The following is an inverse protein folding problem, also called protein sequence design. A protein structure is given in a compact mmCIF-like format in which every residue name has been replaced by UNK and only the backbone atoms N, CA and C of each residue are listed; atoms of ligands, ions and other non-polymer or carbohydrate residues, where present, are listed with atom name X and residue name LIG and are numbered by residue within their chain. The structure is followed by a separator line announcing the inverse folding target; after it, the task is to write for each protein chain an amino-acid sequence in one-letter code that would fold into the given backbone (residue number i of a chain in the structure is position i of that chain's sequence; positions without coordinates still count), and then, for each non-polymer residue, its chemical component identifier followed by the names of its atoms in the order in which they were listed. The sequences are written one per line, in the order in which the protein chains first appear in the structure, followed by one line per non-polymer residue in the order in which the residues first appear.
data_IF_744349686795
#
_entry.id   IF_744349686795
#
_cell.length_a   1.000
_cell.length_b   1.000
_cell.length_c   1.000
_cell.angle_alpha   90.00
_cell.angle_beta   90.00
_cell.angle_gamma   90.00
#
_symmetry.space_group_name_H-M   'P 1'
#
loop_
_entity.id
_entity.type
_entity.pdbx_description
1 polymer ?
#
# COMPACT_ATOMS: atom_id res chain seq x y z
N UNK A 1 38.60 22.10 11.29
CA UNK A 1 37.81 21.64 9.72
C UNK A 1 37.36 19.89 10.84
N UNK A 2 38.05 18.84 11.45
CA UNK A 2 37.10 17.71 11.54
C UNK A 2 36.35 18.25 12.94
N UNK A 3 36.31 18.88 13.55
CA UNK A 3 35.18 19.21 15.11
C UNK A 3 34.25 19.85 14.48
N UNK A 4 34.25 21.05 12.82
CA UNK A 4 33.28 21.54 12.26
C UNK A 4 32.47 20.71 11.80
N UNK A 5 32.94 19.51 11.07
CA UNK A 5 32.22 18.30 10.55
C UNK A 5 31.25 17.47 10.96
N UNK A 6 32.40 17.39 12.42
CA UNK A 6 31.08 16.42 13.34
C UNK A 6 30.06 16.87 14.25
N UNK A 7 30.00 18.57 14.11
CA UNK A 7 29.15 19.51 14.36
C UNK A 7 28.33 19.19 13.62
N UNK A 8 28.34 19.18 12.45
CA UNK A 8 27.64 19.38 10.96
C UNK A 8 26.26 18.34 11.66
N UNK A 9 27.17 17.47 11.34
CA UNK A 9 26.84 15.65 11.15
C UNK A 9 25.96 15.22 12.50
N UNK A 10 26.08 15.81 13.34
CA UNK A 10 25.21 15.73 14.63
C UNK A 10 24.08 16.66 14.58
N UNK A 11 23.90 17.88 13.82
CA UNK A 11 23.13 18.64 13.63
C UNK A 11 21.98 18.00 13.04
N UNK A 12 22.23 17.50 11.96
CA UNK A 12 22.16 16.63 10.74
C UNK A 12 21.11 15.51 11.45
N UNK A 13 21.99 14.61 12.01
CA UNK A 13 21.49 13.45 12.72
C UNK A 13 19.94 14.19 13.48
N UNK A 14 20.65 15.63 14.39
CA UNK A 14 18.77 15.92 14.96
C UNK A 14 17.84 16.02 14.66
N UNK A 15 17.74 16.66 13.41
CA UNK A 15 17.24 17.10 11.80
C UNK A 15 16.31 16.50 11.48
N UNK A 16 17.02 15.51 11.27
CA UNK A 16 16.28 14.05 10.91
C UNK A 16 15.58 13.52 12.13
N UNK A 17 16.19 13.04 13.07
CA UNK A 17 15.60 12.60 13.92
C UNK A 17 13.63 13.55 14.35
N UNK A 18 14.03 14.58 14.73
CA UNK A 18 12.63 15.51 14.48
C UNK A 18 11.79 15.64 13.63
N UNK A 19 12.27 15.43 12.61
CA UNK A 19 11.37 15.09 11.14
C UNK A 19 10.53 13.87 10.90
N UNK A 20 11.84 12.48 11.43
CA UNK A 20 11.12 11.25 10.78
C UNK A 20 10.13 11.06 12.44
N UNK A 21 10.43 11.66 13.58
CA UNK A 21 9.71 11.58 14.59
C UNK A 21 8.27 12.40 14.50
N UNK A 22 7.95 13.02 13.47
CA UNK A 22 6.64 13.96 13.27
C UNK A 22 6.16 13.85 12.17
N UNK A 23 7.10 13.38 10.94
CA UNK A 23 6.46 13.09 9.87
C UNK A 23 6.01 11.51 9.26
N UNK A 24 6.92 11.04 9.78
CA UNK A 24 7.17 9.39 9.88
C UNK A 24 5.81 9.17 10.59
N UNK A 25 6.06 9.15 11.45
CA UNK A 25 4.71 8.53 12.95
C UNK A 25 2.88 9.41 12.02
N UNK A 26 2.98 10.61 11.68
CA UNK A 26 1.58 10.87 11.53
C UNK A 26 1.39 10.26 9.50
N UNK A 27 2.46 10.19 8.74
CA UNK A 27 2.33 9.30 7.56
C UNK A 27 2.07 7.92 7.76
N UNK A 28 2.55 7.21 8.99
CA UNK A 28 2.24 5.72 9.31
C UNK A 28 0.72 6.02 9.67
N UNK A 29 0.11 6.64 10.75
CA UNK A 29 -1.32 6.65 11.14
C UNK A 29 -1.89 6.73 9.57
N UNK A 30 -2.11 7.49 9.35
CA UNK A 30 -2.46 8.00 8.05
C UNK A 30 -2.71 6.74 7.15
N UNK A 31 -1.73 6.09 6.36
CA UNK A 31 -1.28 5.18 5.83
C UNK A 31 -2.22 4.08 6.07
N UNK A 32 -1.98 3.68 7.35
CA UNK A 32 -2.54 2.56 8.60
C UNK A 32 -4.01 2.36 8.26
N UNK A 33 -4.69 3.97 8.74
CA UNK A 33 -5.93 4.29 8.43
C UNK A 33 -6.69 3.92 6.87
N UNK A 34 -5.87 3.68 5.87
CA UNK A 34 -6.47 3.21 4.68
C UNK A 34 -6.60 1.63 4.71
N UNK A 35 -5.68 1.11 5.08
CA UNK A 35 -5.69 -0.52 5.49
C UNK A 35 -6.45 -0.64 6.37
N UNK A 36 -7.06 0.16 7.57
CA UNK A 36 -8.29 -0.37 8.37
C UNK A 36 -9.70 -0.47 7.81
N UNK A 37 -9.54 0.57 6.73
CA UNK A 37 -11.00 0.47 6.07
C UNK A 37 -11.06 -0.94 5.44
N UNK A 38 -10.45 -1.43 4.53
CA UNK A 38 -9.98 -3.27 4.00
C UNK A 38 -10.54 -4.15 5.08
N UNK A 39 -10.22 -3.90 6.57
CA UNK A 39 -9.79 -5.03 7.53
C UNK A 39 -11.17 -4.69 7.66
N UNK A 40 -12.23 -3.37 8.48
CA UNK A 40 -13.55 -3.39 8.81
C UNK A 40 -14.64 -3.87 8.03
N UNK A 41 -14.20 -3.38 6.76
CA UNK A 41 -15.45 -4.18 5.41
C UNK A 41 -15.58 -5.28 5.81
N UNK A 42 -14.10 -6.01 5.47
CA UNK A 42 -13.60 -7.50 5.54
C UNK A 42 -14.36 -8.05 6.98
N UNK A 43 -14.17 -7.49 7.94
CA UNK A 43 -14.47 -8.12 9.22
C UNK A 43 -15.97 -8.30 9.30
N UNK A 44 -16.83 -7.16 8.90
CA UNK A 44 -18.27 -6.63 8.71
C UNK A 44 -19.04 -7.63 7.66
N UNK A 45 -18.23 -8.10 6.68
CA UNK A 45 -18.46 -8.82 6.04
C UNK A 45 -18.98 -10.47 6.46
N UNK A 46 -18.73 -11.14 7.09
CA UNK A 46 -18.80 -11.99 7.74
C UNK A 46 -19.82 -12.31 8.73
N UNK A 47 -20.55 -10.92 9.26
CA UNK A 47 -21.40 -10.85 10.21
C UNK A 47 -23.02 -10.74 9.66
N UNK A 48 -23.71 -9.76 10.09
CA UNK A 48 -25.55 -9.72 9.66
C UNK A 48 -25.39 -8.74 9.06
N UNK A 49 -24.08 -8.01 8.74
CA UNK A 49 -23.98 -6.99 7.57
C UNK A 49 -24.55 -7.07 6.58
N UNK A 50 -24.22 -8.57 5.74
CA UNK A 50 -24.69 -8.72 4.50
C UNK A 50 -26.07 -9.09 4.44
N UNK A 51 -26.62 -9.40 5.28
CA UNK A 51 -28.24 -9.96 5.13
C UNK A 51 -28.71 -8.83 5.94
N UNK A 52 -28.16 -7.53 6.58
CA UNK A 52 -28.97 -6.35 6.52
C UNK A 52 -29.18 -5.45 6.06
N UNK A 53 -28.32 -5.82 4.88
CA UNK A 53 -28.18 -4.91 3.64
C UNK A 53 -28.28 -5.11 2.42
N UNK A 54 -28.60 -6.52 2.46
CA UNK A 54 -29.10 -6.80 1.53
C UNK A 54 -28.11 -6.88 0.38
N UNK A 55 -26.50 -7.42 0.79
CA UNK A 55 -25.30 -7.73 -0.06
C UNK A 55 -25.02 -9.49 -0.50
N UNK A 56 -26.13 -9.48 -1.44
CA UNK A 56 -26.34 -10.99 -2.16
C UNK A 56 -25.34 -10.92 -3.36
N UNK A 57 -25.62 -12.07 -4.11
CA UNK A 57 -24.53 -12.23 -4.81
C UNK A 57 -23.48 -11.44 -4.93
N UNK A 58 -23.08 -10.45 -6.05
CA UNK A 58 -22.15 -9.63 -6.19
C UNK A 58 -21.83 -8.40 -5.71
N UNK A 59 -23.04 -8.17 -5.27
CA UNK A 59 -23.13 -6.65 -4.51
C UNK A 59 -21.68 -6.10 -3.17
N UNK A 60 -21.68 -7.31 -2.55
CA UNK A 60 -19.84 -6.96 -1.66
C UNK A 60 -19.09 -6.87 -2.85
N UNK A 61 -18.75 -7.39 -4.00
CA UNK A 61 -17.89 -7.33 -4.67
C UNK A 61 -17.96 -6.04 -5.53
N UNK A 62 -19.31 -5.41 -5.72
CA UNK A 62 -19.25 -4.24 -6.52
C UNK A 62 -19.35 -3.16 -5.66
N UNK A 63 -19.55 -3.05 -4.04
CA UNK A 63 -18.63 -1.95 -3.17
C UNK A 63 -17.38 -2.09 -2.86
N UNK A 64 -16.55 -3.18 -3.12
CA UNK A 64 -15.18 -2.86 -3.16
C UNK A 64 -14.80 -2.11 -4.22
N UNK A 65 -15.15 -2.67 -5.71
CA UNK A 65 -14.97 -2.10 -6.64
C UNK A 65 -15.20 -0.72 -7.20
N UNK A 66 -16.83 -0.40 -6.59
CA UNK A 66 -16.87 1.05 -6.79
C UNK A 66 -16.49 2.21 -6.04
N UNK A 67 -15.45 1.99 -4.74
CA UNK A 67 -14.44 2.42 -4.04
C UNK A 67 -13.04 2.70 -4.59
N UNK A 68 -12.86 1.40 -4.81
CA UNK A 68 -11.22 1.33 -5.93
C UNK A 68 -11.37 2.25 -7.58
N UNK A 69 -12.63 2.21 -8.01
CA UNK A 69 -12.82 2.83 -9.14
C UNK A 69 -12.78 4.52 -8.69
N UNK A 70 -13.66 5.09 -7.52
CA UNK A 70 -13.65 6.23 -7.20
C UNK A 70 -12.01 6.83 -6.45
N UNK A 71 -11.48 5.63 -5.99
CA UNK A 71 -10.11 6.26 -5.82
C UNK A 71 -9.00 6.44 -6.62
N UNK A 72 -8.89 5.86 -7.74
CA UNK A 72 -8.48 5.89 -8.61
C UNK A 72 -8.87 7.34 -9.64
N UNK A 73 -9.71 7.46 -9.42
CA UNK A 73 -10.41 8.60 -10.28
C UNK A 73 -10.14 10.03 -9.69
N UNK A 74 -10.23 10.42 -8.37
CA UNK A 74 -9.85 10.98 -7.78
C UNK A 74 -8.48 11.51 -7.12
N UNK A 75 -7.45 10.23 -7.35
CA UNK A 75 -6.08 10.35 -7.18
C UNK A 75 -5.24 11.39 -7.13
N UNK A 76 -5.58 11.73 -8.61
CA UNK A 76 -4.64 12.99 -9.31
C UNK A 76 -5.30 14.44 -8.79
N UNK A 77 -6.34 14.42 -8.99
CA UNK A 77 -7.09 15.88 -8.46
C UNK A 77 -6.85 15.83 -6.98
N UNK A 78 -6.52 15.00 -6.24
CA UNK A 78 -6.47 15.15 -4.36
C UNK A 78 -4.68 15.23 -4.63
N UNK A 79 -3.96 14.65 -4.97
CA UNK A 79 -2.36 15.16 -5.08
C UNK A 79 -2.36 16.20 -5.62
N UNK A 80 -3.10 17.50 -6.49
CA UNK A 80 -2.86 18.64 -6.63
C UNK A 80 -3.40 19.39 -5.38
N UNK A 81 -4.43 18.76 -4.89
CA UNK A 81 -4.68 19.36 -3.79
C UNK A 81 -3.71 20.15 -3.04
N UNK A 82 -3.28 18.28 -2.22
CA UNK A 82 -2.35 19.08 -1.42
C UNK A 82 -1.07 20.07 -1.83
N UNK A 83 -0.47 19.90 -3.06
CA UNK A 83 0.35 21.40 -3.64
C UNK A 83 -0.02 22.51 -3.21
N UNK A 84 -1.92 22.55 -3.24
CA UNK A 84 -2.27 23.85 -3.75
C UNK A 84 -2.83 24.52 -1.81
N UNK A 85 -3.44 23.45 -1.61
CA UNK A 85 -3.75 23.66 0.30
C UNK A 85 -3.11 23.64 1.29
N UNK A 86 -1.97 22.77 0.75
CA UNK A 86 -0.51 22.50 2.07
C UNK A 86 -0.71 21.12 2.39
N UNK A 87 -0.09 19.99 2.62
CA UNK A 87 -0.10 18.85 3.84
C UNK A 87 -1.18 19.06 4.60
N UNK A 88 -1.02 19.87 5.32
CA UNK A 88 -1.78 20.53 6.53
C UNK A 88 -3.34 20.35 6.54
N UNK A 89 -3.40 21.00 6.06
CA UNK A 89 -5.11 21.49 5.85
C UNK A 89 -5.74 20.68 5.05
N UNK A 90 -4.95 19.53 3.78
CA UNK A 90 -5.39 18.70 3.25
C UNK A 90 -5.53 17.47 3.62
N UNK A 91 -4.45 16.63 4.69
CA UNK A 91 -4.99 15.59 5.26
C UNK A 91 -5.61 15.73 6.23
N UNK A 92 -6.05 16.82 7.25
CA UNK A 92 -6.61 16.76 8.35
C UNK A 92 -8.05 16.83 7.54
N UNK A 93 -8.28 17.95 6.18
CA UNK A 93 -9.51 17.83 5.74
C UNK A 93 -10.01 16.42 5.37
N UNK A 94 -9.36 15.37 4.48
CA UNK A 94 -9.74 14.56 4.21
C UNK A 94 -10.03 12.98 4.67
N UNK A 95 -8.94 13.50 6.28
CA UNK A 95 -9.02 12.46 6.98
C UNK A 95 -10.10 12.31 7.71
N UNK A 96 -10.97 13.73 8.45
CA UNK A 96 -11.67 13.67 9.18
C UNK A 96 -12.66 13.64 8.05
N UNK A 97 -12.79 14.00 6.92
CA UNK A 97 -14.10 13.50 5.64
C UNK A 97 -14.09 11.94 5.50
N UNK A 98 -12.89 11.38 5.82
CA UNK A 98 -13.19 9.71 5.86
C UNK A 98 -13.75 9.57 6.99
N UNK A 99 -13.57 9.69 8.14
CA UNK A 99 -13.60 9.45 10.01
C UNK A 99 -15.37 9.46 9.83
N UNK A 100 -15.65 10.41 9.18
CA UNK A 100 -17.42 10.76 9.21
C UNK A 100 -17.84 10.00 8.37
N UNK A 101 -17.74 9.75 7.20
CA UNK A 101 -18.10 8.90 6.78
C UNK A 101 -18.49 7.57 6.85
N UNK A 102 -17.03 6.93 7.14
CA UNK A 102 -16.69 5.81 8.10
C UNK A 102 -17.83 5.81 9.03
N UNK A 103 -18.39 6.71 9.90
CA UNK A 103 -18.99 6.54 10.91
C UNK A 103 -20.51 6.67 10.32
N UNK A 104 -20.93 6.82 9.24
CA UNK A 104 -21.98 7.21 8.42
C UNK A 104 -22.69 5.66 8.10
N UNK A 105 -21.65 4.76 7.27
CA UNK A 105 -21.67 3.75 7.40
C UNK A 105 -22.22 2.78 8.17
N UNK A 106 -22.12 3.26 9.70
CA UNK A 106 -23.32 2.40 10.30
C UNK A 106 -24.69 2.54 10.68
N UNK A 107 -25.19 3.66 9.88
CA UNK A 107 -26.33 4.25 9.51
C UNK A 107 -26.93 3.47 8.75
N UNK A 108 -26.03 2.91 7.65
CA UNK A 108 -26.84 2.38 6.38
C UNK A 108 -27.49 1.52 6.45
N UNK A 109 -29.01 1.49 5.73
CA UNK A 109 -29.49 0.39 5.58
C UNK A 109 -30.11 -0.50 4.50
N UNK A 110 -29.47 -0.10 3.16
CA UNK A 110 -29.41 -0.26 2.04
C UNK A 110 -28.37 -0.86 1.33
N UNK A 111 -28.20 -1.94 0.10
CA UNK A 111 -26.96 -1.55 -0.45
C UNK A 111 -26.97 -0.33 -1.51
N UNK A 112 -27.90 -0.18 -1.77
CA UNK A 112 -27.77 1.55 -2.44
C UNK A 112 -27.23 2.73 -2.16
N UNK A 113 -27.51 2.57 -0.74
CA UNK A 113 -26.85 3.42 0.41
C UNK A 113 -25.21 3.00 0.73
N UNK A 114 -25.11 1.87 0.56
CA UNK A 114 -23.67 1.54 1.22
C UNK A 114 -22.82 1.69 -0.36
N UNK A 115 -23.33 1.72 -1.42
CA UNK A 115 -22.48 2.09 -2.97
C UNK A 115 -22.17 3.34 -2.57
N UNK A 116 -22.94 4.58 -2.43
CA UNK A 116 -23.39 5.83 -2.83
C UNK A 116 -21.93 6.11 -1.36
N UNK A 117 -21.48 5.21 0.07
CA UNK A 117 -20.75 5.81 1.17
C UNK A 117 -19.36 5.17 0.65
N UNK A 118 -19.27 4.37 -0.35
CA UNK A 118 -18.26 3.67 -0.65
C UNK A 118 -17.76 4.75 -1.68
N UNK A 119 -18.47 5.38 -2.55
CA UNK A 119 -18.08 6.09 -3.51
C UNK A 119 -16.86 6.68 -2.89
N UNK A 120 -17.90 8.24 -1.92
CA UNK A 120 -17.61 9.18 -1.07
C UNK A 120 -16.05 8.54 -0.15
N UNK A 121 -15.98 7.45 0.08
CA UNK A 121 -14.95 7.02 0.97
C UNK A 121 -13.69 6.96 -0.26
N UNK A 122 -14.21 6.58 -1.28
CA UNK A 122 -13.02 6.32 -2.43
C UNK A 122 -12.22 7.76 -2.54
N UNK A 123 -13.23 8.78 -2.76
CA UNK A 123 -12.57 9.72 -3.08
C UNK A 123 -12.21 10.16 -1.61
N UNK A 124 -12.34 10.20 -0.86
CA UNK A 124 -12.02 10.95 0.54
C UNK A 124 -10.29 10.41 0.88
N UNK A 125 -9.92 9.35 0.34
CA UNK A 125 -8.82 8.14 0.77
C UNK A 125 -7.84 8.34 -0.47
N UNK A 126 -8.50 8.49 -1.37
CA UNK A 126 -7.31 8.48 -2.80
C UNK A 126 -6.71 9.85 -2.93
N UNK A 127 -6.28 10.48 -2.01
CA UNK A 127 -4.80 11.52 -1.96
C UNK A 127 -3.70 10.96 -0.81
N UNK A 128 -4.33 10.17 0.37
CA UNK A 128 -3.84 9.94 1.32
C UNK A 128 -2.37 9.84 0.63
N UNK A 129 -1.81 8.53 0.22
CA UNK A 129 -0.46 7.71 -0.20
C UNK A 129 0.40 8.24 -1.07
N UNK A 130 -0.43 8.91 -2.57
CA UNK A 130 0.55 9.90 -3.09
C UNK A 130 0.91 10.81 -2.57
N UNK A 131 0.03 11.68 -1.65
CA UNK A 131 0.29 13.10 -1.28
C UNK A 131 1.54 12.94 0.05
N UNK A 132 1.24 11.76 0.87
CA UNK A 132 1.96 11.15 1.71
C UNK A 132 3.67 10.95 1.24
N UNK A 133 3.68 10.46 -0.16
CA UNK A 133 4.57 9.85 -0.87
C UNK A 133 5.35 11.60 -1.20
N UNK A 134 4.06 12.45 -1.94
CA UNK A 134 5.48 13.17 -2.38
C UNK A 134 5.75 14.03 -1.13
N UNK A 135 4.96 14.22 0.13
CA UNK A 135 5.54 14.73 1.02
C UNK A 135 6.56 14.43 1.72
N UNK A 136 6.57 13.12 1.69
CA UNK A 136 8.45 12.61 2.40
C UNK A 136 9.40 12.74 1.33
N UNK A 137 8.89 12.91 -0.14
CA UNK A 137 10.13 13.47 -0.96
C UNK A 137 10.64 14.11 -0.77
N UNK A 138 10.06 15.42 -0.63
CA UNK A 138 10.28 17.06 -0.30
C UNK A 138 10.88 17.01 0.90
N UNK A 139 10.78 16.35 2.19
CA UNK A 139 12.02 16.33 3.35
C UNK A 139 13.06 15.42 3.16
N UNK A 140 13.38 14.55 2.66
CA UNK A 140 14.45 13.35 2.53
C UNK A 140 15.06 13.80 1.10
N UNK A 141 16.50 13.46 0.99
CA UNK A 141 17.34 13.09 0.09
C UNK A 141 17.05 11.80 -0.63
N UNK A 142 16.77 11.30 -1.67
CA UNK A 142 16.61 10.18 -2.68
C UNK A 142 17.40 8.88 -1.69
N UNK A 143 18.59 9.26 -1.02
CA UNK A 143 19.06 7.65 -0.75
C UNK A 143 18.02 7.75 0.95
N UNK A 144 17.66 8.46 1.23
CA UNK A 144 17.03 8.22 2.75
C UNK A 144 15.40 7.75 2.79
N UNK A 145 14.72 8.23 1.31
CA UNK A 145 13.43 8.34 1.51
C UNK A 145 13.68 6.48 1.59
N UNK A 146 13.83 5.49 0.62
CA UNK A 146 13.50 3.74 0.88
C UNK A 146 13.35 3.82 2.19
N UNK A 147 14.06 3.54 3.26
CA UNK A 147 13.78 3.47 4.15
C UNK A 147 12.60 3.66 5.45
N UNK A 148 11.92 5.23 4.48
CA UNK A 148 10.89 5.49 5.42
C UNK A 148 10.11 4.69 4.72
N UNK A 149 9.97 5.12 3.76
CA UNK A 149 8.64 3.62 3.10
C UNK A 149 8.47 2.48 3.80
N UNK A 150 9.65 1.57 3.71
CA UNK A 150 9.74 0.37 4.71
C UNK A 150 9.19 0.75 6.03
N UNK A 151 9.24 1.79 6.82
CA UNK A 151 8.74 1.96 8.09
C UNK A 151 7.29 2.06 8.02
N UNK A 152 6.97 2.73 7.06
CA UNK A 152 5.19 3.24 6.67
C UNK A 152 4.46 2.24 6.55
N UNK A 153 5.60 0.77 5.53
CA UNK A 153 4.66 -0.28 4.95
C UNK A 153 4.79 -1.45 6.15
N UNK A 154 5.86 -1.59 7.35
CA UNK A 154 5.92 -2.16 8.15
C UNK A 154 4.77 -1.98 9.00
N UNK A 155 4.62 -0.62 9.82
CA UNK A 155 3.50 -0.06 10.44
C UNK A 155 1.87 -0.65 9.84
N UNK A 156 1.82 -0.37 9.21
CA UNK A 156 0.78 -0.17 8.13
C UNK A 156 0.10 -2.31 8.41
N UNK A 157 0.98 -2.85 8.14
CA UNK A 157 0.76 -4.38 8.38
C UNK A 157 0.29 -4.67 9.89
N UNK A 158 1.15 -4.15 11.21
CA UNK A 158 0.66 -4.18 12.32
C UNK A 158 -0.61 -3.58 12.29
N UNK A 159 -0.59 -2.63 12.13
CA UNK A 159 -2.10 -1.67 12.01
C UNK A 159 -2.99 -2.26 11.72
N UNK A 160 -3.12 -2.93 10.47
CA UNK A 160 -4.02 -3.81 10.02
C UNK A 160 -4.74 -5.19 10.97
N UNK A 161 -3.59 -5.32 11.21
CA UNK A 161 -3.41 -6.87 12.05
C UNK A 161 -4.35 -6.42 13.69
N UNK A 162 -3.94 -5.56 14.12
CA UNK A 162 -4.37 -4.81 15.15
C UNK A 162 -5.80 -4.38 15.06
N UNK A 163 -6.20 -3.83 13.93
CA UNK A 163 -7.42 -3.67 14.04
C UNK A 163 -8.59 -4.71 13.72
N UNK A 164 -8.15 -5.92 13.14
CA UNK A 164 -8.64 -7.20 12.95
C UNK A 164 -9.24 -7.50 14.41
N UNK A 165 -7.92 -7.32 15.03
CA UNK A 165 -8.51 -7.70 16.89
C UNK A 165 -9.12 -7.14 17.34
N UNK A 166 -9.06 -5.55 17.25
CA UNK A 166 -10.62 -4.71 17.41
C UNK A 166 -11.55 -4.68 17.15
N UNK A 167 -11.47 -5.03 15.74
CA UNK A 167 -13.08 -5.20 15.27
C UNK A 167 -13.59 -6.84 15.82
N UNK A 168 -12.54 -7.92 16.52
CA UNK A 168 -13.24 -9.06 17.31
C UNK A 168 -13.96 -8.51 18.54
N UNK A 169 -13.20 -7.21 19.27
CA UNK A 169 -13.82 -6.97 20.73
C UNK A 169 -15.23 -6.21 20.46
N UNK A 170 -14.99 -5.51 18.97
CA UNK A 170 -16.34 -4.71 18.81
C UNK A 170 -17.56 -5.67 18.79
N UNK A 171 -17.33 -6.90 17.89
CA UNK A 171 -17.92 -8.19 17.76
C UNK A 171 -19.32 -8.84 19.15
N UNK A 172 -18.59 -8.20 19.96
CA UNK A 172 -19.04 -8.87 21.52
C UNK A 172 -20.14 -7.87 21.85
N UNK A 173 -20.42 -6.65 21.37
CA UNK A 173 -21.19 -5.32 21.78
C UNK A 173 -22.30 -5.32 20.87
N UNK A 174 -22.70 -6.47 20.40
CA UNK A 174 -23.77 -7.14 19.42
C UNK A 174 -24.92 -7.12 20.26
N UNK A 175 -26.17 -6.20 19.78
CA UNK A 175 -27.56 -6.10 20.28
C UNK A 175 -27.25 -4.70 21.86
N UNK A 176 -26.37 -4.13 22.12
CA UNK A 176 -26.07 -3.26 22.83
C UNK A 176 -26.33 -2.36 22.43
N UNK A 177 -27.34 -1.11 23.35
CA UNK A 177 -27.42 0.56 22.65
C UNK A 177 -28.41 -0.10 21.14
N UNK A 178 -29.07 -1.11 20.66
CA UNK A 178 -29.73 -1.11 19.71
C UNK A 178 -28.93 -1.21 18.39
N UNK A 179 -27.71 -1.45 18.83
CA UNK A 179 -26.58 -1.47 17.37
C UNK A 179 -25.83 -2.71 17.47
N UNK A 180 -26.00 -3.30 16.09
CA UNK A 180 -25.16 -4.70 15.87
C UNK A 180 -23.82 -4.35 15.46
N UNK A 181 -23.14 -5.48 16.03
CA UNK A 181 -21.24 -5.89 16.04
C UNK A 181 -21.12 -4.65 14.70
N UNK A 182 -21.15 -5.58 13.70
CA UNK A 182 -20.75 -4.76 12.37
C UNK A 182 -20.80 -2.82 12.59
N UNK A 183 -21.81 -2.34 13.08
CA UNK A 183 -22.05 -1.02 13.13
C UNK A 183 -21.03 -0.19 13.89
N UNK A 184 -20.99 -1.34 14.92
CA UNK A 184 -19.72 -0.87 16.41
C UNK A 184 -18.78 -0.49 15.49
N UNK A 185 -17.97 -1.62 14.78
CA UNK A 185 -17.03 -1.49 13.75
C UNK A 185 -16.56 -0.17 12.90
N UNK A 186 -18.12 -0.14 12.41
CA UNK A 186 -18.15 1.28 11.50
C UNK A 186 -17.84 2.34 12.40
N UNK A 187 -18.49 2.64 13.53
CA UNK A 187 -18.14 3.73 14.11
C UNK A 187 -17.43 4.18 15.03
N UNK A 188 -16.61 3.39 15.78
CA UNK A 188 -15.25 2.96 16.55
C UNK A 188 -14.13 3.70 15.84
N UNK A 189 -13.80 3.08 14.35
CA UNK A 189 -12.86 3.24 13.43
C UNK A 189 -13.12 4.92 12.87
N UNK A 190 -14.43 4.85 12.80
CA UNK A 190 -14.63 6.49 11.98
C UNK A 190 -14.03 7.49 12.71
N UNK A 191 -14.93 7.22 14.56
CA UNK A 191 -14.74 8.28 15.33
C UNK A 191 -12.52 7.98 15.84
N UNK A 192 -12.29 6.95 15.52
CA UNK A 192 -10.75 6.88 15.68
C UNK A 192 -9.96 7.64 14.47
N UNK A 193 -10.32 7.86 13.44
CA UNK A 193 -10.20 7.88 12.65
C UNK A 193 -10.06 9.86 12.44
N UNK A 194 -11.14 10.25 12.82
CA UNK A 194 -11.73 12.08 13.36
C UNK A 194 -10.55 12.14 14.22
N UNK A 195 -10.30 11.86 15.14
CA UNK A 195 -9.39 11.72 16.12
C UNK A 195 -7.74 11.95 15.73
N UNK A 196 -7.65 11.24 14.91
CA UNK A 196 -6.41 11.10 13.93
C UNK A 196 -6.16 12.27 12.80
N UNK A 197 -7.34 12.63 12.40
CA UNK A 197 -7.63 13.88 11.70
C UNK A 197 -7.62 15.02 12.12
N UNK A 198 -7.85 15.18 13.37
CA UNK A 198 -7.32 16.69 13.96
C UNK A 198 -6.20 16.26 14.70
N UNK A 199 -5.86 15.29 15.17
CA UNK A 199 -4.03 15.28 15.32
C UNK A 199 -3.21 16.02 14.22
N UNK A 200 -3.54 15.30 13.26
CA UNK A 200 -2.83 15.45 12.01
C UNK A 200 -2.55 16.69 11.83
N UNK A 201 -3.77 17.92 12.27
CA UNK A 201 -3.55 19.46 11.57
C UNK A 201 -2.65 19.95 12.88
N UNK A 202 -2.00 19.43 13.92
CA UNK A 202 -1.32 19.75 14.89
C UNK A 202 0.36 18.78 14.71
N UNK A 203 -0.05 17.77 14.44
CA UNK A 203 1.24 17.04 14.59
C UNK A 203 2.39 17.03 12.94
N UNK A 204 0.99 17.25 11.77
CA UNK A 204 1.74 17.02 10.55
C UNK A 204 2.79 17.94 10.02
N UNK A 205 3.57 18.25 9.18
CA UNK A 205 4.52 19.22 8.85
C UNK A 205 4.00 19.56 7.25
N UNK A 206 4.35 20.62 7.79
CA UNK A 206 4.33 21.08 6.00
C UNK A 206 5.21 21.30 5.14
N UNK A 207 5.25 21.36 4.29
CA UNK A 207 6.64 21.73 2.82
C UNK A 207 7.29 22.68 3.58
N UNK A 208 9.09 22.17 3.38
CA UNK A 208 10.01 22.59 3.94
C UNK A 208 10.28 24.21 3.92
N UNK A 209 9.63 24.95 3.11
CA UNK A 209 9.87 25.88 2.87
C UNK A 209 8.99 27.07 4.05
N UNK A 210 7.80 26.15 4.36
CA UNK A 210 6.59 26.34 5.31
C UNK A 210 7.02 25.89 6.59
N UNK A 211 8.10 25.39 6.97
CA UNK A 211 8.07 24.59 8.07
C UNK A 211 7.73 25.50 9.67
N UNK A 212 8.44 27.00 9.13
CA UNK A 212 7.93 27.58 10.61
C UNK A 212 6.20 28.19 10.94
N UNK A 213 5.45 27.87 10.02
CA UNK A 213 3.95 27.79 10.47
C UNK A 213 3.47 26.42 11.06
N UNK A 214 4.62 25.52 11.37
CA UNK A 214 4.16 24.16 12.14
C UNK A 214 4.35 24.13 13.42
N UNK A 215 3.98 24.37 14.59
CA UNK A 215 3.92 24.24 15.85
C UNK A 215 5.26 23.58 16.54
N UNK A 216 6.16 24.33 17.31
CA UNK A 216 7.31 23.68 18.06
C UNK A 216 8.31 22.99 16.97
N UNK A 217 7.86 23.06 16.13
CA UNK A 217 8.91 22.42 15.06
C UNK A 217 10.61 22.33 14.59
N UNK A 218 10.56 23.28 14.03
CA UNK A 218 12.23 23.49 13.24
C UNK A 218 12.73 24.73 13.71
N UNK A 219 13.91 25.10 14.27
CA UNK A 219 14.42 26.62 14.29
C UNK A 219 14.16 27.10 12.92
N UNK A 220 14.79 28.65 13.04
CA UNK A 220 14.84 28.77 11.48
C UNK A 220 16.33 28.55 10.78
N UNK A 221 17.27 28.17 11.71
CA UNK A 221 18.70 27.55 11.48
C UNK A 221 18.52 26.19 10.78
N UNK A 222 17.67 25.51 11.76
CA UNK A 222 17.01 23.80 11.25
C UNK A 222 16.09 23.91 9.52
N UNK A 223 15.91 24.77 9.50
CA UNK A 223 14.88 25.09 8.13
C UNK A 223 15.95 25.02 7.10
N UNK A 224 16.55 26.16 7.31
CA UNK A 224 17.77 26.50 6.45
C UNK A 224 18.98 25.41 6.21
N UNK A 225 19.27 24.44 6.91
CA UNK A 225 19.79 23.43 7.13
C UNK A 225 18.76 21.84 6.07
N UNK A 226 17.57 21.74 6.46
CA UNK A 226 16.88 21.00 6.08
C UNK A 226 16.88 21.62 4.22
N UNK A 227 16.55 22.85 4.15
CA UNK A 227 16.33 23.03 2.53
C UNK A 227 17.41 23.05 1.65
N UNK A 228 18.55 23.58 2.43
CA UNK A 228 19.94 23.46 1.51
C UNK A 228 20.59 21.69 1.58
N UNK A 229 20.37 21.09 2.51
CA UNK A 229 20.25 19.39 2.16
C UNK A 229 19.59 19.00 1.08
N UNK A 230 18.11 19.51 1.04
CA UNK A 230 17.69 18.57 -0.21
C UNK A 230 17.63 19.79 -1.80
N UNK A 231 18.21 20.95 -1.31
CA UNK A 231 18.70 21.43 -2.57
C UNK A 231 20.21 21.18 -3.38
N UNK A 232 20.78 20.65 -2.54
CA UNK A 232 22.09 19.60 -2.54
C UNK A 232 22.14 18.09 -3.27
N UNK A 233 20.92 17.39 -3.06
CA UNK A 233 20.28 16.41 -3.38
C UNK A 233 19.64 16.54 -4.60
N UNK A 234 19.18 17.68 -5.20
CA UNK A 234 18.18 17.95 -6.40
C UNK A 234 19.85 18.86 -7.57
N UNK A 235 20.77 19.27 -6.90
CA UNK A 235 21.67 19.94 -8.41
C UNK A 235 21.70 18.81 -9.21
N UNK A 236 21.61 17.70 -9.15
CA UNK A 236 22.32 16.66 -9.46
C UNK A 236 21.21 16.39 -11.18
N UNK A 237 20.10 17.34 -10.66
CA UNK A 237 18.92 16.92 -11.81
C UNK A 237 18.18 18.77 -12.42
N UNK A 238 19.19 19.46 -13.37
CA UNK A 238 18.15 20.27 -14.05
C UNK A 238 16.76 20.16 -14.39
N UNK A 239 15.66 20.92 -13.54
CA UNK A 239 14.57 20.65 -13.86
C UNK A 239 13.89 20.83 -14.88
N UNK A 240 14.35 19.70 -15.63
CA UNK A 240 13.76 20.15 -17.31
C UNK A 240 12.46 20.79 -17.04
N UNK A 241 12.24 21.25 -18.09
CA UNK A 241 10.79 21.83 -18.58
C UNK A 241 9.80 20.78 -18.53
N UNK A 242 8.52 20.40 -18.14
CA UNK A 242 7.56 19.62 -17.99
C UNK A 242 6.87 19.65 -19.49
N UNK A 243 7.47 18.45 -20.43
CA UNK A 243 6.54 18.28 -21.58
C UNK A 243 6.17 16.84 -21.99
N UNK A 244 5.02 16.91 -22.12
CA UNK A 244 4.43 15.47 -22.79
C UNK A 244 5.26 14.65 -23.75
N UNK A 245 5.52 14.95 -24.60
CA UNK A 245 6.37 14.75 -25.78
C UNK A 245 7.81 13.83 -25.02
N UNK A 246 8.25 14.47 -23.40
CA UNK A 246 9.08 13.50 -23.14
C UNK A 246 9.07 12.42 -22.60
N UNK A 247 7.34 12.74 -21.71
CA UNK A 247 6.99 11.85 -20.84
C UNK A 247 6.65 10.78 -21.87
N UNK A 248 6.04 10.82 -22.98
CA UNK A 248 5.02 9.96 -23.48
C UNK A 248 6.56 8.93 -24.72
N UNK A 249 7.40 9.78 -25.01
CA UNK A 249 8.48 9.04 -25.26
C UNK A 249 9.20 7.70 -24.97
N UNK A 250 8.68 7.59 -23.34
CA UNK A 250 8.75 6.51 -22.76
C UNK A 250 7.83 5.23 -23.20
N UNK A 251 6.46 5.47 -23.76
CA UNK A 251 5.53 4.79 -23.68
C UNK A 251 5.51 3.60 -24.70
N UNK A 252 7.35 3.54 -26.14
CA UNK A 252 7.48 2.47 -26.37
C UNK A 252 8.40 1.71 -25.50
N UNK A 253 8.92 1.70 -24.28
CA UNK A 253 9.65 1.14 -23.67
C UNK A 253 8.68 -0.22 -22.65
N UNK A 254 8.82 -1.43 -23.02
CA UNK A 254 8.16 -3.07 -23.00
C UNK A 254 8.61 -2.91 -21.51
N UNK A 255 9.55 -2.67 -20.84
CA UNK A 255 9.87 -2.53 -19.92
C UNK A 255 8.87 -2.10 -18.49
N UNK A 256 8.64 -0.84 -18.74
CA UNK A 256 8.00 -0.18 -17.97
C UNK A 256 6.21 -0.71 -17.87
N UNK A 257 5.72 -1.30 -19.22
CA UNK A 257 4.46 -2.17 -19.02
C UNK A 257 4.54 -3.61 -18.39
N UNK A 258 5.75 -4.22 -18.49
CA UNK A 258 5.92 -5.57 -17.82
C UNK A 258 5.84 -4.64 -16.29
N UNK A 259 7.31 -3.82 -15.63
CA UNK A 259 6.29 -3.42 -14.06
C UNK A 259 5.15 -3.35 -14.15
N UNK A 260 4.40 -2.64 -14.76
CA UNK A 260 3.00 -2.40 -14.50
C UNK A 260 2.16 -3.89 -15.10
N UNK A 261 2.37 -4.71 -15.38
CA UNK A 261 1.46 -5.98 -15.43
C UNK A 261 1.85 -7.04 -14.22
N UNK A 262 3.40 -6.58 -13.78
CA UNK A 262 3.67 -6.87 -12.22
C UNK A 262 2.51 -6.86 -11.10
N UNK A 263 2.75 -5.33 -10.45
CA UNK A 263 1.63 -4.76 -10.12
C UNK A 263 0.66 -5.34 -10.20
N UNK A 264 -0.71 -4.94 -11.22
CA UNK A 264 -1.37 -5.54 -11.67
C UNK A 264 -1.87 -7.14 -10.94
N UNK A 265 -1.14 -7.71 -11.23
CA UNK A 265 -1.08 -9.14 -10.74
C UNK A 265 -1.37 -9.55 -9.20
N UNK A 266 -0.07 -8.71 -8.69
CA UNK A 266 0.15 -8.72 -7.56
C UNK A 266 -1.12 -8.17 -6.74
N UNK A 267 -1.40 -6.78 -6.85
CA UNK A 267 -2.86 -6.40 -6.37
C UNK A 267 -3.60 -6.94 -6.70
N UNK A 268 -4.44 -7.30 -7.64
CA UNK A 268 -5.23 -9.10 -7.85
C UNK A 268 -5.44 -9.73 -7.05
N UNK A 269 -4.47 -10.67 -6.58
CA UNK A 269 -4.11 -11.03 -5.03
C UNK A 269 -4.22 -10.53 -3.85
N UNK A 270 -3.60 -9.42 -3.60
CA UNK A 270 -3.66 -8.61 -3.07
C UNK A 270 -5.19 -8.24 -2.02
N UNK A 271 -5.92 -7.98 -3.32
CA UNK A 271 -7.08 -7.12 -2.89
C UNK A 271 -8.33 -8.49 -2.39
N UNK A 272 -8.02 -9.75 -3.38
CA UNK A 272 -8.95 -10.64 -2.62
C UNK A 272 -8.60 -11.65 -1.32
N UNK A 273 -7.14 -11.14 -0.97
CA UNK A 273 -7.26 -12.24 0.16
C UNK A 273 -7.54 -11.06 1.02
N UNK A 274 -6.86 -9.46 1.31
CA UNK A 274 -7.11 -8.19 2.24
C UNK A 274 -9.15 -8.41 2.68
N UNK A 275 -9.81 -8.49 1.62
CA UNK A 275 -11.14 -8.17 1.55
C UNK A 275 -12.08 -9.28 2.22
N UNK A 276 -11.94 -10.49 1.36
CA UNK A 276 -12.02 -11.79 1.41
C UNK A 276 -11.60 -12.67 2.61
N UNK A 277 -10.25 -12.33 3.20
CA UNK A 277 -9.74 -13.41 4.16
C UNK A 277 -10.59 -13.67 5.58
N UNK A 278 -11.56 -13.39 6.36
CA UNK A 278 -12.52 -13.60 6.84
C UNK A 278 -13.71 -14.48 6.58
N UNK A 279 -14.06 -14.07 5.05
CA UNK A 279 -15.10 -14.99 4.35
C UNK A 279 -14.89 -16.00 4.54
N UNK A 280 -13.00 -16.39 3.58
CA UNK A 280 -12.52 -17.91 3.44
C UNK A 280 -13.12 -18.74 4.62
N UNK A 281 -12.20 -17.71 5.81
CA UNK A 281 -12.38 -18.24 6.86
C UNK A 281 -13.65 -19.21 7.81
N UNK A 282 -15.03 -18.35 7.93
CA UNK A 282 -16.07 -18.52 7.67
C UNK A 282 -16.14 -19.90 6.77
N UNK A 283 -16.67 -19.67 5.71
CA UNK A 283 -17.80 -19.77 4.70
C UNK A 283 -16.89 -21.20 3.78
N UNK A 284 -15.29 -20.72 3.90
CA UNK A 284 -14.39 -21.91 3.33
C UNK A 284 -13.66 -22.92 4.36
N UNK A 285 -13.80 -22.98 5.37
CA UNK A 285 -13.09 -23.41 6.57
C UNK A 285 -14.07 -23.62 7.76
N UNK A 286 -15.06 -23.27 7.81
CA UNK A 286 -16.21 -23.55 8.56
C UNK A 286 -15.88 -23.26 10.16
N UNK A 287 -15.28 -21.59 10.36
CA UNK A 287 -15.15 -21.22 11.39
C UNK A 287 -16.57 -19.96 11.42
N UNK A 288 -17.01 -20.24 13.18
CA UNK A 288 -17.84 -19.24 13.55
C UNK A 288 -17.17 -17.63 12.76
N UNK A 289 -18.09 -16.36 12.99
CA UNK A 289 -18.10 -15.04 12.87
C UNK A 289 -16.71 -14.72 13.34
N UNK A 290 -17.16 -14.77 14.84
CA UNK A 290 -16.03 -14.27 15.96
C UNK A 290 -14.88 -14.86 15.73
N UNK A 291 -14.44 -16.52 15.44
CA UNK A 291 -13.18 -16.76 15.15
C UNK A 291 -12.61 -16.31 13.76
N UNK A 292 -13.69 -16.33 12.87
CA UNK A 292 -12.89 -16.05 11.69
C UNK A 292 -12.38 -14.35 11.31
N UNK A 293 -12.86 -13.64 12.38
CA UNK A 293 -12.44 -12.38 12.47
C UNK A 293 -10.92 -12.44 13.33
N UNK A 294 -11.23 -13.43 14.24
CA UNK A 294 -10.00 -13.14 15.28
C UNK A 294 -9.01 -13.67 14.55
N UNK A 295 -9.14 -15.11 13.97
CA UNK A 295 -7.65 -16.24 13.01
C UNK A 295 -7.62 -15.14 11.90
N UNK A 296 -8.07 -14.04 11.23
CA UNK A 296 -7.65 -13.17 10.43
C UNK A 296 -6.34 -12.46 11.17
N UNK A 297 -5.98 -11.89 11.86
CA UNK A 297 -5.37 -11.50 12.42
C UNK A 297 -3.56 -11.78 12.04
N UNK A 298 -3.59 -13.18 12.83
CA UNK A 298 -2.69 -13.54 12.71
C UNK A 298 -1.70 -13.72 11.47
N UNK A 299 -2.07 -13.98 10.36
CA UNK A 299 -1.91 -14.42 9.05
C UNK A 299 -0.73 -13.01 8.81
N UNK A 300 -1.37 -11.90 9.32
CA UNK A 300 -1.18 -10.21 8.92
C UNK A 300 0.33 -10.10 9.77
N UNK A 301 0.28 -10.98 11.64
CA UNK A 301 1.50 -10.37 12.24
C UNK A 301 2.72 -10.89 11.76
N UNK A 302 2.57 -12.58 11.32
CA UNK A 302 3.13 -13.20 10.52
C UNK A 302 4.02 -12.12 9.40
N UNK A 303 2.86 -11.75 8.86
CA UNK A 303 3.49 -11.19 7.20
C UNK A 303 5.00 -10.24 7.65
N UNK A 304 5.05 -9.82 9.01
CA UNK A 304 6.39 -8.91 9.33
C UNK A 304 7.29 -9.80 9.25
N UNK A 305 8.07 -10.55 9.75
CA UNK A 305 8.63 -11.80 9.39
C UNK A 305 9.33 -12.06 8.17
N UNK A 306 8.64 -11.93 6.87
CA UNK A 306 9.06 -12.62 5.86
C UNK A 306 9.56 -11.25 4.99
N UNK A 307 8.35 -10.26 5.45
CA UNK A 307 8.63 -8.58 4.84
C UNK A 307 10.20 -8.31 5.13
N UNK A 308 10.18 -8.55 6.20
CA UNK A 308 12.03 -7.75 6.93
C UNK A 308 13.07 -8.60 6.31
N UNK A 309 12.82 -9.85 6.58
CA UNK A 309 13.95 -11.15 6.06
C UNK A 309 14.13 -10.89 4.55
N UNK A 310 13.04 -10.74 3.12
CA UNK A 310 13.14 -10.46 2.31
C UNK A 310 13.88 -9.50 1.88
N UNK A 311 13.26 -8.18 2.34
CA UNK A 311 14.07 -7.30 2.56
C UNK A 311 15.52 -7.24 3.06
N UNK A 312 15.79 -7.39 3.64
CA UNK A 312 17.18 -7.76 4.41
C UNK A 312 17.93 -8.46 3.21
N UNK A 313 18.01 -9.21 3.25
CA UNK A 313 18.43 -10.12 2.25
C UNK A 313 18.91 -9.85 0.88
N UNK A 314 17.06 -9.44 0.25
CA UNK A 314 17.39 -8.34 -0.59
C UNK A 314 18.41 -7.47 -1.34
N UNK A 315 18.82 -6.75 0.01
CA UNK A 315 19.32 -5.34 -0.19
C UNK A 315 20.99 -6.00 0.33
N UNK A 316 21.19 -7.01 1.16
CA UNK A 316 22.33 -7.84 1.77
C UNK A 316 23.51 -8.40 0.03
N UNK A 317 22.80 -8.66 -0.57
CA UNK A 317 22.85 -9.54 -1.87
C UNK A 317 22.61 -9.06 -2.97
N UNK A 318 21.80 -7.62 -3.32
CA UNK A 318 21.54 -6.97 -4.28
C UNK A 318 20.68 -7.72 -5.08
N UNK A 319 19.81 -8.79 -4.71
CA UNK A 319 18.90 -9.41 -5.70
C UNK A 319 17.76 -9.47 -5.33
N UNK A 320 16.99 -8.91 -6.20
CA UNK A 320 15.50 -8.72 -6.36
C UNK A 320 14.66 -9.78 -6.93
N UNK A 321 15.05 -10.06 -8.32
CA UNK A 321 14.39 -11.08 -8.72
C UNK A 321 14.09 -12.55 -8.31
N UNK A 322 15.06 -12.75 -7.78
CA UNK A 322 14.97 -14.18 -7.34
C UNK A 322 13.83 -14.19 -5.93
N UNK A 323 14.33 -13.05 -5.14
CA UNK A 323 13.18 -13.07 -3.98
C UNK A 323 11.99 -13.06 -4.41
N UNK A 324 10.97 -11.89 -5.14
CA UNK A 324 10.22 -11.94 -5.69
C UNK A 324 9.66 -13.44 -6.38
N UNK A 325 10.62 -14.69 -6.90
CA UNK A 325 9.87 -15.42 -7.28
C UNK A 325 9.94 -16.27 -5.92
N UNK A 326 11.07 -16.25 -5.29
CA UNK A 326 10.45 -17.47 -4.09
C UNK A 326 9.17 -16.98 -3.23
N UNK A 327 8.90 -15.78 -3.18
CA UNK A 327 8.07 -14.82 -2.34
C UNK A 327 6.36 -15.67 -3.22
N UNK A 328 6.58 -15.64 -4.40
CA UNK A 328 5.53 -16.23 -5.28
C UNK A 328 5.94 -17.26 -5.52
N UNK A 329 6.71 -18.57 -5.19
CA UNK A 329 6.25 -19.82 -4.56
C UNK A 329 5.63 -20.46 -3.86
N UNK A 330 6.22 -19.52 -2.87
CA UNK A 330 5.44 -19.27 -1.01
C UNK A 330 3.95 -19.37 -1.10
N UNK A 331 3.95 -18.00 -1.95
CA UNK A 331 2.58 -17.78 -2.02
C UNK A 331 1.49 -19.27 -3.18
N UNK A 332 2.10 -19.41 -4.29
CA UNK A 332 1.85 -20.59 -5.09
C UNK A 332 1.18 -21.82 -3.92
N UNK A 333 2.36 -22.42 -2.99
CA UNK A 333 2.01 -23.11 -2.17
C UNK A 333 1.14 -22.89 -0.87
N UNK A 334 1.31 -21.77 -0.76
CA UNK A 334 -0.03 -21.42 -0.02
C UNK A 334 -1.36 -21.28 -0.23
N UNK A 335 -1.96 -21.02 -1.82
CA UNK A 335 -3.15 -21.46 -2.63
C UNK A 335 -3.56 -23.09 -2.52
N UNK A 336 -2.32 -23.73 -3.02
CA UNK A 336 -2.51 -25.22 -3.19
C UNK A 336 -2.77 -25.91 -1.63
N UNK A 337 -2.45 -25.34 -0.66
CA UNK A 337 -2.63 -25.73 0.58
C UNK A 337 -4.35 -25.41 1.03
N UNK A 338 -4.58 -23.94 0.66
CA UNK A 338 -5.93 -23.69 1.29
C UNK A 338 -6.45 -24.20 0.05
N UNK A 339 -6.88 -24.64 -1.44
CA UNK A 339 -7.48 -24.82 -2.31
C UNK A 339 -7.56 -26.39 -2.25
N UNK A 340 -6.63 -27.09 -2.49
CA UNK A 340 -6.68 -28.52 -2.71
C UNK A 340 -6.65 -29.65 -1.27
N UNK A 341 -6.27 -28.78 0.15
CA UNK A 341 -6.25 -29.87 1.19
C UNK A 341 -7.64 -30.01 1.98
N UNK A 342 -7.81 -31.21 2.40
CA UNK A 342 -8.94 -31.18 2.93
C UNK A 342 -8.97 -31.04 4.91
N UNK A 343 -7.69 -30.95 5.24
CA UNK A 343 -7.22 -30.25 6.36
C UNK A 343 -7.40 -28.95 6.69
N UNK A 344 -8.48 -28.38 7.76
CA UNK A 344 -8.83 -26.81 8.28
C UNK A 344 -7.32 -26.51 8.40
N UNK A 345 -6.86 -27.62 9.25
CA UNK A 345 -4.98 -27.15 9.60
C UNK A 345 -4.19 -26.70 8.68
N UNK A 346 -3.95 -27.72 7.66
CA UNK A 346 -3.21 -27.45 6.62
C UNK A 346 -4.04 -25.90 5.70
N UNK A 347 -4.92 -25.87 5.64
CA UNK A 347 -5.56 -24.83 4.92
C UNK A 347 -5.67 -23.26 5.64
N UNK A 348 -5.24 -23.13 6.92
CA UNK A 348 -5.35 -22.45 7.46
C UNK A 348 -3.62 -21.64 7.27
N UNK A 349 -2.63 -22.93 7.41
CA UNK A 349 -1.51 -22.33 7.57
C UNK A 349 -1.46 -21.86 5.96
N UNK A 350 -1.73 -22.43 4.84
CA UNK A 350 -1.97 -21.89 3.72
C UNK A 350 -1.97 -20.23 3.80
N UNK A 351 -3.03 -19.66 4.55
CA UNK A 351 -3.16 -18.55 4.24
C UNK A 351 -2.09 -17.52 5.26
N UNK A 352 -1.19 -18.07 5.67
CA UNK A 352 0.07 -17.45 6.02
C UNK A 352 0.89 -17.05 5.30
N UNK A 353 1.26 -18.50 4.65
CA UNK A 353 2.11 -18.25 3.42
C UNK A 353 1.71 -17.35 2.60
N UNK A 354 0.23 -17.63 1.70
CA UNK A 354 -0.18 -16.76 1.00
C UNK A 354 -0.32 -15.16 1.49
N UNK A 355 -0.28 -14.92 2.86
CA UNK A 355 -0.15 -13.35 3.17
C UNK A 355 1.10 -13.02 3.41
N UNK A 356 2.04 -13.40 4.22
CA UNK A 356 3.37 -13.32 4.15
C UNK A 356 3.70 -12.94 3.05
N UNK A 357 3.83 -13.64 2.02
CA UNK A 357 4.54 -13.83 0.43
C UNK A 357 3.89 -12.62 -0.74
N UNK A 358 2.56 -12.36 -0.05
CA UNK A 358 2.53 -11.10 -1.15
C UNK A 358 2.48 -9.82 -0.50
N UNK A 359 2.43 -9.84 0.48
CA UNK A 359 2.98 -8.48 1.52
C UNK A 359 4.41 -8.16 1.40
N UNK A 360 5.23 -9.37 1.32
CA UNK A 360 6.70 -8.97 1.16
C UNK A 360 7.16 -8.82 -0.69
N UNK A 361 6.28 -9.29 -1.12
CA UNK A 361 6.15 -9.31 -2.38
C UNK A 361 6.19 -7.24 -3.18
N UNK A 362 5.12 -6.72 -2.53
CA UNK A 362 4.93 -5.29 -2.55
C UNK A 362 5.92 -4.66 -2.49
N UNK A 363 6.97 -4.50 -1.02
CA UNK A 363 8.15 -4.09 -1.05
C UNK A 363 9.00 -4.09 -2.04
N UNK A 364 9.78 -5.90 -1.97
CA UNK A 364 10.10 -6.11 -3.37
C UNK A 364 10.06 -5.87 -4.65
N UNK A 365 9.08 -5.82 -5.00
CA UNK A 365 8.53 -5.38 -6.65
C UNK A 365 8.73 -4.11 -6.48
N UNK A 366 8.35 -3.18 -5.35
CA UNK A 366 8.68 -1.35 -5.19
C UNK A 366 9.76 -1.44 -5.91
N UNK A 367 10.76 -2.14 -5.35
CA UNK A 367 12.53 -1.72 -4.87
C UNK A 367 12.86 -2.32 -6.26
N UNK A 368 12.41 -3.29 -6.98
CA UNK A 368 12.95 -3.97 -8.23
C UNK A 368 12.54 -3.01 -9.53
N UNK A 369 11.44 -2.21 -9.52
CA UNK A 369 11.05 -0.80 -10.44
C UNK A 369 11.88 0.04 -9.92
N UNK A 370 11.99 0.43 -8.99
CA UNK A 370 13.25 1.77 -8.66
C UNK A 370 14.40 1.64 -9.04
N UNK A 371 14.89 0.19 -8.78
CA UNK A 371 16.29 0.11 -9.08
C UNK A 371 16.36 0.06 -10.78
N UNK A 372 15.16 -0.10 -11.40
CA UNK A 372 15.55 -0.92 -12.97
C UNK A 372 15.07 0.74 -13.82
N UNK A 373 14.44 1.18 -13.41
CA UNK A 373 14.02 2.65 -14.26
C UNK A 373 14.76 3.97 -13.86
N UNK A 374 15.52 4.53 -14.75
CA UNK A 374 15.85 5.50 -14.49
C UNK A 374 15.44 6.50 -15.24
N UNK A 375 15.83 7.56 -15.44
CA UNK A 375 15.70 8.95 -15.92
C UNK A 375 13.82 9.47 -15.24
N UNK A 376 14.24 11.16 -15.07
CA UNK A 376 13.16 11.65 -14.06
C UNK A 376 11.63 11.38 -14.95
N UNK A 377 11.92 11.89 -16.18
CA UNK A 377 10.13 11.22 -17.52
C UNK A 377 9.82 9.98 -17.16
N UNK A 378 10.79 8.74 -17.54
CA UNK A 378 10.20 7.54 -17.55
C UNK A 378 9.39 7.31 -15.98
N UNK A 379 10.40 7.55 -15.03
CA UNK A 379 10.26 6.99 -13.50
C UNK A 379 8.51 7.88 -13.79
N UNK A 380 8.05 9.08 -13.98
CA UNK A 380 6.97 9.46 -14.11
C UNK A 380 5.78 8.83 -14.58
N UNK A 381 6.20 8.20 -16.10
CA UNK A 381 4.99 7.79 -17.00
C UNK A 381 5.00 6.12 -16.43
N UNK A 382 5.94 5.62 -15.55
CA UNK A 382 5.98 4.15 -15.06
C UNK A 382 5.18 4.36 -13.98
N UNK A 383 5.49 5.71 -12.70
CA UNK A 383 4.44 5.59 -11.97
C UNK A 383 3.14 5.74 -12.48
N UNK A 384 2.59 6.14 -12.88
CA UNK A 384 1.39 6.79 -13.92
C UNK A 384 1.00 5.13 -14.31
N UNK A 385 2.00 4.35 -15.04
CA UNK A 385 0.87 3.62 -15.72
C UNK A 385 0.86 2.51 -14.54
N UNK A 386 2.37 2.05 -13.83
CA UNK A 386 1.84 0.81 -12.42
C UNK A 386 0.72 1.87 -12.29
N UNK A 387 0.13 2.54 -11.56
CA UNK A 387 -0.87 3.30 -10.49
C UNK A 387 -2.17 2.82 -11.33
N UNK A 388 -2.17 2.81 -12.75
CA UNK A 388 -3.14 2.53 -13.31
C UNK A 388 -3.38 0.61 -13.19
N UNK A 389 -2.44 0.17 -13.79
CA UNK A 389 -2.46 -1.45 -13.98
C UNK A 389 -2.62 -1.80 -13.04
N UNK A 390 -2.35 -1.09 -11.23
CA UNK A 390 -2.15 -1.75 -10.04
C UNK A 390 -3.87 -1.37 -9.21
N UNK A 391 -4.45 -0.41 -9.83
CA UNK A 391 -5.78 -0.08 -9.98
C UNK A 391 -6.61 -1.11 -10.43
N UNK A 392 -6.54 -1.54 -11.40
CA UNK A 392 -6.92 -2.31 -12.67
C UNK A 392 -7.15 -4.00 -11.73
N UNK A 393 -5.58 -4.13 -11.09
CA UNK A 393 -5.76 -5.40 -10.64
C UNK A 393 -6.80 -5.54 -9.63
N UNK A 394 -7.27 -4.51 -8.57
CA UNK A 394 -7.46 -4.36 -7.24
C UNK A 394 -9.10 -4.83 -7.86
N UNK A 395 -9.35 -4.06 -9.21
CA UNK A 395 -10.80 -4.24 -9.51
C UNK A 395 -10.91 -5.33 -9.83
N UNK A 396 -10.14 -6.53 -10.62
CA UNK A 396 -10.40 -7.82 -10.94
C UNK A 396 -10.33 -8.71 -9.61
N UNK A 397 -8.95 -7.81 -9.16
CA UNK A 397 -9.02 -9.03 -7.43
C UNK A 397 -10.43 -9.08 -6.47
N UNK A 398 -11.38 -7.91 -6.79
CA UNK A 398 -12.78 -8.09 -6.16
C UNK A 398 -13.65 -9.19 -6.54
N UNK A 399 -13.84 -9.55 -7.64
CA UNK A 399 -14.81 -10.71 -8.32
C UNK A 399 -14.28 -11.85 -8.27
N UNK A 400 -12.78 -12.14 -8.04
CA UNK A 400 -12.33 -13.58 -8.30
C UNK A 400 -12.81 -14.29 -6.99
N UNK A 401 -12.85 -13.65 -5.87
CA UNK A 401 -13.42 -14.51 -4.77
C UNK A 401 -15.01 -15.02 -4.67
N UNK A 402 -15.69 -15.72 -5.48
CA UNK A 402 -17.08 -15.79 -5.51
C UNK A 402 -17.71 -17.20 -4.71
N UNK A 403 -18.68 -16.19 -3.97
CA UNK A 403 -19.22 -17.12 -2.90
C UNK A 403 -20.04 -18.35 -3.33
N UNK A 404 -20.60 -18.54 -4.47
CA UNK A 404 -21.00 -19.42 -5.22
C UNK A 404 -20.51 -20.88 -5.23
N UNK A 405 -18.82 -20.49 -5.22
CA UNK A 405 -17.41 -21.41 -5.32
C UNK A 405 -17.32 -22.16 -3.75
N UNK A 406 -17.95 -21.62 -2.69
CA UNK A 406 -17.87 -21.82 -1.12
C UNK A 406 -17.90 -23.38 -1.00
N UNK A 407 -16.95 -24.05 -0.82
CA UNK A 407 -16.07 -23.82 0.46
C UNK A 407 -14.63 -23.67 -0.20
N UNK A 408 -14.09 -24.19 -1.54
CA UNK A 408 -12.99 -24.33 -2.17
C UNK A 408 -12.37 -23.21 -2.58
N UNK A 409 -13.63 -22.26 -3.29
CA UNK A 409 -12.85 -20.56 -3.90
C UNK A 409 -12.20 -20.90 -5.22
N UNK A 410 -12.63 -22.00 -5.96
CA UNK A 410 -11.75 -22.76 -7.14
C UNK A 410 -11.23 -21.22 -7.94
N UNK A 411 -11.98 -20.61 -8.56
CA UNK A 411 -11.42 -19.70 -9.13
C UNK A 411 -10.44 -18.41 -8.93
N UNK A 412 -10.78 -18.56 -7.25
CA UNK A 412 -9.80 -17.49 -6.53
C UNK A 412 -8.52 -18.39 -6.62
N UNK A 413 -8.61 -19.55 -6.08
CA UNK A 413 -7.11 -20.13 -6.19
C UNK A 413 -6.44 -20.51 -7.34
N UNK A 414 -7.08 -20.78 -8.43
CA UNK A 414 -6.29 -20.71 -9.88
C UNK A 414 -5.83 -19.21 -10.28
N UNK A 415 -6.97 -18.59 -10.11
CA UNK A 415 -6.33 -17.49 -10.41
C UNK A 415 -5.15 -16.71 -9.87
N UNK A 416 -5.11 -16.85 -8.58
CA UNK A 416 -4.03 -16.62 -7.73
C UNK A 416 -2.81 -17.25 -8.10
N UNK A 417 -3.24 -18.66 -8.19
CA UNK A 417 -1.75 -19.39 -8.92
C UNK A 417 -1.13 -19.05 -9.75
N UNK A 418 -1.88 -18.85 -11.35
CA UNK A 418 -1.81 -18.45 -12.49
C UNK A 418 -1.03 -17.05 -12.96
N UNK A 419 -1.94 -16.06 -11.62
CA UNK A 419 -1.36 -14.98 -11.37
C UNK A 419 0.16 -14.80 -11.38
N UNK A 420 0.96 -15.72 -10.04
CA UNK A 420 2.13 -15.80 -9.85
C UNK A 420 2.76 -16.71 -10.68
N UNK A 421 2.34 -17.76 -11.44
CA UNK A 421 3.27 -18.31 -12.26
C UNK A 421 3.76 -16.78 -13.10
N UNK A 422 3.13 -16.02 -13.54
CA UNK A 422 2.90 -15.05 -14.38
C UNK A 422 3.69 -14.66 -14.37
N UNK A 423 4.01 -13.99 -12.95
CA UNK A 423 4.59 -13.25 -12.29
C UNK A 423 5.89 -13.90 -12.44
N UNK A 424 6.12 -14.99 -11.94
CA UNK A 424 7.77 -15.58 -11.64
C UNK A 424 8.25 -15.95 -13.18
N UNK A 425 7.69 -15.52 -14.56
CA UNK A 425 7.77 -15.85 -15.68
C UNK A 425 8.30 -14.61 -16.54
N UNK A 426 7.32 -13.74 -16.04
CA UNK A 426 8.05 -12.24 -16.19
C UNK A 426 9.10 -11.63 -15.58
N UNK A 427 9.21 -12.02 -14.83
CA UNK A 427 10.56 -11.49 -13.47
C UNK A 427 11.94 -12.29 -14.06
N UNK A 428 11.70 -13.72 -14.58
CA UNK A 428 12.54 -14.52 -14.89
C UNK A 428 12.82 -13.82 -16.52
N UNK A 429 11.95 -13.69 -17.20
CA UNK A 429 12.10 -12.99 -18.61
C UNK A 429 13.11 -11.60 -17.91
N UNK A 430 12.69 -10.79 -17.41
CA UNK A 430 13.13 -9.37 -17.07
C UNK A 430 14.82 -9.68 -16.52
N UNK A 431 14.88 -11.20 -15.53
CA UNK A 431 16.22 -11.57 -15.14
C UNK A 431 16.99 -11.52 -16.03
N UNK A 432 16.52 -12.41 -16.99
CA UNK A 432 17.33 -12.93 -18.99
C UNK A 432 17.81 -11.64 -19.61
N UNK A 433 16.78 -10.13 -19.68
CA UNK A 433 16.63 -8.97 -20.47
C UNK A 433 18.13 -8.76 -19.94
N UNK A 434 17.87 -8.49 -18.39
CA UNK A 434 18.39 -7.75 -17.70
C UNK A 434 20.13 -7.86 -17.72
N UNK A 435 20.24 -8.95 -17.13
CA UNK A 435 21.99 -9.57 -16.95
C UNK A 435 22.56 -9.74 -19.04
N UNK A 436 21.55 -9.60 -19.85
CA UNK A 436 22.15 -9.68 -21.23
C UNK A 436 22.31 -8.07 -21.77
N UNK A 437 21.77 -7.54 -20.78
CA UNK A 437 22.19 -5.90 -21.26
C UNK A 437 23.06 -5.11 -20.26
N UNK A 438 23.44 -5.87 -19.03
CA UNK A 438 24.74 -5.53 -18.29
C UNK A 438 26.01 -5.99 -18.84
N UNK A 439 25.73 -7.33 -19.80
CA UNK A 439 26.67 -7.79 -19.99
C UNK A 439 27.00 -7.10 -21.70
N UNK A 440 26.52 -6.65 -22.19
CA UNK A 440 27.09 -5.77 -23.24
C UNK A 440 26.94 -4.56 -22.96
N UNK A 441 26.90 -3.81 -22.06
CA UNK A 441 27.61 -2.90 -21.55
C UNK A 441 29.12 -2.74 -21.13
N UNK A 442 29.33 -3.91 -20.08
CA UNK A 442 30.04 -4.44 -20.21
C UNK A 442 31.47 -4.65 -20.69
N UNK A 443 31.09 -5.14 -22.49
CA UNK A 443 31.73 -5.30 -22.91
C UNK A 443 32.21 -3.52 -23.92
N UNK A 444 30.96 -2.52 -23.52
CA UNK A 444 31.34 -1.23 -23.98
C UNK A 444 30.62 -0.98 -25.40
N UNK A 445 29.51 -2.01 -25.38
CA UNK A 445 28.34 -1.86 -26.70
C UNK A 445 27.47 -1.47 -26.47
N UNK A 446 26.96 -0.90 -25.12
CA UNK A 446 25.77 -0.42 -25.05
C UNK A 446 25.86 0.75 -24.03
N UNK A 447 25.20 1.89 -23.79
CA UNK A 447 24.89 2.54 -22.58
C UNK A 447 23.40 2.35 -22.13
N UNK A 448 23.37 2.02 -20.95
CA UNK A 448 22.05 1.53 -20.42
C UNK A 448 21.27 2.75 -19.86
N UNK A 449 20.31 2.65 -19.98
CA UNK A 449 19.21 4.38 -19.93
C UNK A 449 20.32 5.73 -19.77
N UNK A 450 20.96 5.29 -20.83
CA UNK A 450 21.53 6.97 -21.14
C UNK A 450 22.73 7.27 -19.90
N UNK A 451 22.75 6.35 -19.01
CA UNK A 451 23.62 6.54 -17.75
C UNK A 451 25.37 6.09 -17.58
N UNK A 452 25.80 6.54 -17.83
CA UNK A 452 27.11 5.61 -17.74
C UNK A 452 27.35 5.44 -16.32
N UNK A 453 27.80 3.73 -16.39
CA UNK A 453 27.82 2.99 -15.43
C UNK A 453 26.59 2.47 -14.59
N UNK A 454 25.43 2.62 -15.32
CA UNK A 454 24.38 2.27 -14.38
C UNK A 454 23.78 0.53 -15.12
N UNK A 455 23.31 0.16 -13.70
CA UNK A 455 23.79 -1.38 -14.42
C UNK A 455 22.02 -2.10 -13.74
N UNK A 456 21.66 -2.55 -14.51
CA UNK A 456 20.21 -3.33 -13.75
C UNK A 456 19.96 -4.37 -12.93
N UNK A 457 19.53 -4.35 -11.65
CA UNK A 457 19.50 -5.39 -10.73
C UNK A 457 19.10 -6.82 -11.02
N UNK A 458 19.35 -7.21 -11.20
CA UNK A 458 18.41 -9.03 -10.99
C UNK A 458 17.40 -9.41 -10.03
#
# INVERSE_FOLDING_TARGET
MAKSNEDEDAAIRRLRLKVDLRLCTIAGILCSLNLLDSGVISSASVTSMRTDLGLTGTRYSVSIFIFTIASICCQLPSTIAVRRFGPRKWFTLITISFGIITMATAFVRTWKQMIVVRVLLGMAMSGVYPGLTYLVSTWYPRREQGTRFAYLQSGQIIMLATGTLANYGLTKLDGRGGLKGWQYMFLVQGLVACVFGILTYFWIVDFPEQAHKSLWFLTAEEQKLAISRIQADRKDVEADKFAWSKVLQHATDIKVYGFACLFFLLNLVSTSLSYFLPIILKSGMGFSESKAILLSAPPYYYAVIPVVLSSVVADNFGVRGPIITFNSLCLIIGFCMLGFSSQVTVRYLGTFLATGAYISNWAALSAYQANNIAGQWKRVFTSALVSAFNGAGGVAGSFIVRQQEAPRYETAVWVSIGSHVLMIMLVGAFSLLFYAANQRQKVGRAVLEGIDGFRYTH
#
